data_IF_753027976651
#
_entry.id   IF_753027976651
#
_cell.length_a   1.000
_cell.length_b   1.000
_cell.length_c   1.000
_cell.angle_alpha   90.00
_cell.angle_beta   90.00
_cell.angle_gamma   90.00
#
_symmetry.space_group_name_H-M   'P 1'
#
loop_
_entity.id
_entity.type
_entity.pdbx_description
1 polymer ?
#
# COMPACT_ATOMS: atom_id res chain seq x y z
N UNK A 1 -28.69 51.01 14.65
CA UNK A 1 -26.76 50.64 14.95
C UNK A 1 -26.33 49.16 15.13
N UNK A 2 -27.23 48.64 15.31
CA UNK A 2 -26.69 47.02 15.53
C UNK A 2 -26.85 46.07 13.99
N UNK A 3 -27.86 46.96 12.84
CA UNK A 3 -27.87 45.94 11.19
C UNK A 3 -26.83 46.46 10.40
N UNK A 4 -25.43 47.50 10.77
CA UNK A 4 -24.33 48.02 9.88
C UNK A 4 -23.68 47.13 10.82
N UNK A 5 -23.46 46.80 12.18
CA UNK A 5 -22.21 46.04 12.55
C UNK A 5 -22.19 44.97 12.19
N UNK A 6 -23.33 43.80 12.37
CA UNK A 6 -23.58 42.83 11.28
C UNK A 6 -23.37 42.54 9.71
N UNK A 7 -23.52 43.61 9.11
CA UNK A 7 -23.26 43.53 7.71
C UNK A 7 -22.12 43.51 7.60
N UNK A 8 -21.09 44.44 8.37
CA UNK A 8 -19.28 44.05 8.37
C UNK A 8 -18.75 43.08 9.15
N UNK A 9 -19.32 42.63 9.81
CA UNK A 9 -18.74 41.28 10.25
C UNK A 9 -18.71 40.59 9.29
N UNK A 10 -19.94 40.27 8.81
CA UNK A 10 -20.52 39.02 7.58
C UNK A 10 -19.11 39.32 6.29
N UNK A 11 -19.00 40.74 6.24
CA UNK A 11 -17.98 40.85 5.15
C UNK A 11 -16.49 40.81 5.65
N UNK A 12 -15.97 40.96 7.05
CA UNK A 12 -14.77 40.80 7.32
C UNK A 12 -14.79 38.91 7.17
N UNK A 13 -15.53 38.52 7.56
CA UNK A 13 -15.43 36.97 7.45
C UNK A 13 -15.87 36.18 6.36
N UNK A 14 -16.18 37.25 5.58
CA UNK A 14 -16.00 36.61 3.96
C UNK A 14 -14.41 36.55 3.16
N UNK A 15 -13.92 38.30 3.81
CA UNK A 15 -12.65 38.26 3.49
C UNK A 15 -11.59 37.35 3.87
N UNK A 16 -11.88 36.86 5.01
CA UNK A 16 -10.87 35.97 5.99
C UNK A 16 -11.51 34.34 5.53
N UNK A 17 -12.68 34.03 4.98
CA UNK A 17 -11.99 32.71 4.30
C UNK A 17 -11.77 32.59 2.47
N UNK A 18 -11.91 33.83 2.05
CA UNK A 18 -11.28 34.40 1.05
C UNK A 18 -9.56 33.82 0.77
N UNK A 19 -9.33 34.56 1.71
CA UNK A 19 -7.64 35.07 1.93
C UNK A 19 -7.36 32.96 2.59
N UNK A 20 -8.28 32.79 3.42
CA UNK A 20 -7.52 31.59 4.04
C UNK A 20 -7.76 30.25 2.40
N UNK A 21 -8.95 30.34 1.49
CA UNK A 21 -8.88 29.61 0.58
C UNK A 21 -7.61 29.97 -0.62
N UNK A 22 -7.86 30.71 -0.39
CA UNK A 22 -6.33 31.47 -1.50
C UNK A 22 -5.17 30.66 -1.04
N UNK A 23 -4.49 30.92 0.40
CA UNK A 23 -3.79 30.52 0.95
C UNK A 23 -3.56 28.78 1.18
N UNK A 24 -4.85 28.33 0.83
CA UNK A 24 -4.43 26.40 1.01
C UNK A 24 -4.67 26.54 -0.32
N UNK A 25 -5.18 27.35 -1.55
CA UNK A 25 -4.98 26.94 -2.85
C UNK A 25 -2.91 27.18 -3.36
N UNK A 26 -2.81 28.01 -3.07
CA UNK A 26 -0.96 28.54 -3.06
C UNK A 26 -0.27 27.77 -2.52
N UNK A 27 -0.59 27.11 -0.95
CA UNK A 27 0.19 26.15 -0.23
C UNK A 27 -0.34 24.73 -1.23
N UNK A 28 -1.22 24.41 -1.44
CA UNK A 28 -1.22 23.14 -2.37
C UNK A 28 -0.67 22.99 -3.44
N UNK A 29 -0.43 24.42 -4.41
CA UNK A 29 0.07 24.32 -5.43
C UNK A 29 1.63 24.34 -5.50
N UNK A 30 1.51 25.38 -4.84
CA UNK A 30 3.35 25.04 -4.19
C UNK A 30 3.95 23.67 -3.69
N UNK A 31 3.18 22.85 -3.31
CA UNK A 31 3.55 21.67 -2.62
C UNK A 31 3.60 20.59 -3.54
N UNK A 32 2.88 20.70 -4.51
CA UNK A 32 2.98 20.23 -5.48
C UNK A 32 4.36 20.10 -6.60
N UNK A 33 4.89 21.48 -6.78
CA UNK A 33 6.02 21.59 -7.11
C UNK A 33 7.13 21.41 -6.27
N UNK A 34 6.83 21.15 -5.46
CA UNK A 34 8.24 20.86 -4.39
C UNK A 34 8.51 19.58 -4.26
N UNK A 35 7.45 18.35 -4.28
CA UNK A 35 7.42 17.12 -4.49
C UNK A 35 8.10 16.52 -5.84
N UNK A 36 8.52 17.86 -6.51
CA UNK A 36 8.59 17.53 -8.24
C UNK A 36 9.95 17.65 -8.42
N UNK A 37 10.70 18.31 -7.59
CA UNK A 37 12.31 19.06 -7.39
C UNK A 37 12.93 17.74 -7.28
N UNK A 38 14.17 17.56 -8.73
CA UNK A 38 15.12 16.84 -8.53
C UNK A 38 16.23 17.45 -7.47
N UNK A 39 16.30 16.49 -6.38
CA UNK A 39 17.81 17.09 -5.58
C UNK A 39 18.83 17.84 -6.30
N UNK A 40 19.15 18.96 -5.78
CA UNK A 40 20.85 19.49 -6.69
C UNK A 40 21.83 18.11 -5.94
N UNK A 41 22.89 18.32 -6.91
CA UNK A 41 23.80 17.39 -7.16
C UNK A 41 24.49 16.39 -5.85
N UNK A 42 24.43 17.74 -4.51
CA UNK A 42 25.44 17.59 -3.37
C UNK A 42 24.08 16.73 -2.36
N UNK A 43 22.92 17.72 -2.56
CA UNK A 43 21.49 17.03 -1.66
C UNK A 43 21.76 15.56 -3.03
N UNK A 44 21.62 15.42 -3.45
CA UNK A 44 21.90 13.96 -4.00
C UNK A 44 22.35 13.18 -3.75
N UNK A 45 24.01 13.14 -3.55
CA UNK A 45 24.71 12.35 -3.13
C UNK A 45 24.32 11.83 -1.57
N UNK A 46 24.39 13.20 -1.12
CA UNK A 46 24.00 13.12 0.61
C UNK A 46 22.60 11.88 0.55
N UNK A 47 21.55 12.15 -0.13
CA UNK A 47 20.13 11.15 -0.23
C UNK A 47 20.74 9.85 -0.51
N UNK A 48 21.40 9.65 -1.23
CA UNK A 48 21.87 8.41 -2.41
C UNK A 48 23.04 7.40 -0.95
N UNK A 49 23.67 8.17 -0.30
CA UNK A 49 24.18 7.81 0.77
C UNK A 49 23.42 7.37 2.03
N UNK A 50 22.59 8.12 2.65
CA UNK A 50 21.65 7.76 3.70
C UNK A 50 20.57 6.91 3.07
N UNK A 51 19.96 6.77 2.17
CA UNK A 51 18.83 6.08 1.54
C UNK A 51 19.90 4.39 1.55
N UNK A 52 20.88 4.47 0.83
CA UNK A 52 21.63 3.08 0.85
C UNK A 52 21.89 2.56 2.05
N UNK A 53 22.53 3.27 3.46
CA UNK A 53 22.41 2.90 4.42
C UNK A 53 20.83 2.54 5.05
N UNK A 54 20.12 3.14 5.21
CA UNK A 54 18.66 2.42 4.92
C UNK A 54 18.33 1.53 4.35
N UNK A 55 18.72 1.42 3.28
CA UNK A 55 18.09 0.09 2.70
C UNK A 55 18.69 -1.05 3.31
N UNK A 56 20.45 -1.12 3.19
CA UNK A 56 21.24 -1.94 4.00
C UNK A 56 20.75 -2.54 5.58
N UNK A 57 20.29 -1.57 6.43
CA UNK A 57 19.73 -1.91 7.59
C UNK A 57 18.29 -2.82 7.24
N UNK A 58 17.56 -2.18 6.39
CA UNK A 58 16.64 -3.29 5.94
C UNK A 58 16.74 -4.10 5.32
N UNK A 59 17.46 -4.48 5.09
CA UNK A 59 18.05 -5.31 4.10
C UNK A 59 18.51 -7.08 5.36
N UNK A 60 19.25 -6.37 6.64
CA UNK A 60 19.67 -6.91 7.51
C UNK A 60 18.82 -7.65 8.69
N UNK A 61 17.62 -6.62 8.64
CA UNK A 61 16.26 -6.97 9.50
C UNK A 61 15.66 -7.86 8.96
N UNK A 62 15.25 -8.18 7.46
CA UNK A 62 14.70 -9.30 6.85
C UNK A 62 15.85 -10.64 6.94
N UNK A 63 16.86 -10.64 6.79
CA UNK A 63 17.67 -11.88 6.72
C UNK A 63 17.80 -12.12 8.28
N UNK A 64 17.84 -11.80 9.62
CA UNK A 64 18.08 -11.45 10.63
C UNK A 64 16.47 -12.48 11.12
N UNK A 65 15.56 -11.76 11.02
CA UNK A 65 14.24 -12.28 10.89
C UNK A 65 13.58 -13.82 10.47
N UNK A 66 14.32 -13.72 9.22
CA UNK A 66 14.44 -15.15 8.25
C UNK A 66 15.10 -15.76 8.98
N UNK A 67 16.26 -16.11 9.46
CA UNK A 67 17.11 -16.87 10.25
C UNK A 67 16.53 -17.34 11.56
N UNK A 68 16.19 -15.95 12.55
CA UNK A 68 15.20 -16.30 13.67
C UNK A 68 14.34 -17.68 13.64
N UNK A 69 13.33 -17.03 12.42
CA UNK A 69 12.26 -17.87 12.43
C UNK A 69 12.39 -19.60 11.62
N UNK A 70 14.17 -19.68 10.98
CA UNK A 70 13.98 -21.07 9.87
C UNK A 70 13.02 -20.87 8.63
N UNK A 71 13.44 -19.98 8.21
CA UNK A 71 12.43 -19.41 6.75
C UNK A 71 13.24 -19.48 5.53
N UNK A 72 12.63 -19.71 4.64
CA UNK A 72 13.54 -19.96 2.98
C UNK A 72 14.55 -20.47 2.70
N UNK A 73 15.76 -19.83 2.79
CA UNK A 73 16.76 -20.58 2.44
C UNK A 73 17.69 -20.71 4.07
N UNK A 74 16.79 -20.24 4.78
CA UNK A 74 17.45 -20.27 5.86
C UNK A 74 17.16 -21.74 6.75
N UNK A 75 16.06 -22.48 5.89
CA UNK A 75 15.26 -23.59 6.79
C UNK A 75 16.48 -25.12 7.13
N UNK A 76 16.19 -25.03 8.21
CA UNK A 76 17.19 -26.42 8.47
C UNK A 76 15.77 -27.26 8.85
N UNK A 77 15.78 -27.97 7.92
CA UNK A 77 14.03 -29.25 8.27
C UNK A 77 13.97 -30.16 9.59
N UNK A 78 15.34 -30.04 9.98
CA UNK A 78 15.62 -30.48 11.78
C UNK A 78 14.50 -29.66 12.47
N UNK A 79 14.12 -28.90 12.41
CA UNK A 79 13.90 -27.48 13.07
C UNK A 79 12.28 -26.94 12.87
N UNK A 80 11.41 -26.64 13.70
CA UNK A 80 10.38 -26.63 14.18
C UNK A 80 10.02 -25.45 13.58
N UNK A 81 9.32 -24.69 12.29
CA UNK A 81 9.42 -23.14 12.05
C UNK A 81 8.06 -22.86 12.84
N UNK A 82 7.66 -21.52 13.25
CA UNK A 82 6.94 -20.81 13.62
C UNK A 82 5.84 -20.71 12.66
N UNK A 83 6.07 -19.94 11.13
CA UNK A 83 5.47 -19.97 10.16
C UNK A 83 5.18 -21.07 8.99
N UNK A 84 4.16 -21.35 8.73
CA UNK A 84 4.04 -21.60 7.64
C UNK A 84 4.33 -21.16 6.23
N UNK A 85 5.79 -21.12 5.69
CA UNK A 85 6.27 -20.63 4.85
C UNK A 85 6.39 -21.19 3.23
N UNK A 86 6.08 -20.73 2.25
CA UNK A 86 6.48 -21.28 0.86
C UNK A 86 7.47 -21.91 0.34
N UNK A 87 7.45 -23.22 0.08
CA UNK A 87 9.01 -23.80 -0.31
C UNK A 87 9.75 -23.14 -1.34
N UNK A 88 8.98 -22.03 -2.09
CA UNK A 88 9.62 -21.51 -3.62
C UNK A 88 9.35 -20.29 -3.73
N UNK A 89 10.10 -19.03 -4.53
CA UNK A 89 9.54 -17.93 -4.78
C UNK A 89 8.32 -17.79 -5.32
N UNK A 90 7.54 -17.29 -5.24
CA UNK A 90 6.40 -17.16 -5.94
C UNK A 90 6.81 -16.33 -7.42
N UNK A 91 6.97 -17.24 -8.51
CA UNK A 91 7.50 -16.68 -10.01
C UNK A 91 6.73 -15.55 -10.42
N UNK A 92 5.39 -15.83 -10.53
CA UNK A 92 4.33 -15.86 -11.23
C UNK A 92 3.98 -14.33 -10.93
N UNK A 93 4.11 -14.24 -9.65
CA UNK A 93 3.80 -12.83 -9.50
C UNK A 93 4.81 -11.05 -9.72
N UNK A 94 6.09 -11.73 -10.01
CA UNK A 94 6.82 -11.13 -10.27
C UNK A 94 7.29 -10.04 -11.71
N UNK A 95 6.97 -8.93 -11.80
CA UNK A 95 7.40 -8.53 -12.98
C UNK A 95 9.08 -8.08 -13.57
N UNK A 96 9.44 -8.38 -14.74
CA UNK A 96 10.47 -8.91 -14.83
C UNK A 96 11.06 -8.48 -16.05
N UNK A 97 11.68 -7.52 -15.86
CA UNK A 97 12.69 -6.68 -16.97
C UNK A 97 13.90 -6.77 -17.47
N UNK A 98 14.17 -7.69 -18.00
CA UNK A 98 15.54 -8.22 -18.35
C UNK A 98 16.21 -7.15 -18.74
N UNK A 99 16.06 -6.18 -19.94
CA UNK A 99 16.09 -4.98 -20.71
C UNK A 99 16.74 -3.92 -19.83
N UNK A 100 16.08 -3.82 -18.67
CA UNK A 100 16.68 -2.94 -17.68
C UNK A 100 16.99 -3.24 -16.19
N UNK A 101 17.46 -4.54 -15.95
CA UNK A 101 18.08 -5.36 -14.61
C UNK A 101 16.74 -5.01 -13.85
N UNK A 102 15.81 -4.92 -13.53
CA UNK A 102 14.90 -4.42 -12.87
C UNK A 102 13.83 -5.96 -12.98
N UNK A 103 13.88 -7.05 -11.27
CA UNK A 103 12.67 -7.74 -11.45
C UNK A 103 11.90 -6.92 -9.98
N UNK A 104 10.45 -7.14 -10.11
CA UNK A 104 9.76 -5.80 -9.28
C UNK A 104 8.77 -6.81 -8.44
N UNK A 105 8.48 -6.99 -7.16
CA UNK A 105 7.00 -7.58 -7.11
C UNK A 105 6.32 -6.92 -6.37
N UNK A 106 4.93 -6.92 -6.74
CA UNK A 106 4.23 -6.03 -6.52
C UNK A 106 3.06 -6.36 -5.50
N UNK A 107 3.69 -5.25 -4.01
CA UNK A 107 2.74 -5.61 -2.80
C UNK A 107 1.52 -4.66 -3.13
N UNK A 108 0.24 -5.22 -3.25
CA UNK A 108 -0.75 -4.47 -3.60
C UNK A 108 -0.93 -3.37 -2.20
N UNK A 109 -1.45 -2.21 -2.48
CA UNK A 109 -1.63 -0.87 -1.50
C UNK A 109 -0.04 -0.69 -0.77
N UNK A 110 1.19 -0.67 -1.49
CA UNK A 110 1.89 -0.34 -0.59
C UNK A 110 2.77 0.38 -2.12
N UNK A 111 1.75 1.00 -2.61
CA UNK A 111 2.75 2.04 -3.96
C UNK A 111 2.81 1.36 -5.22
N UNK A 112 2.11 -0.07 -5.69
CA UNK A 112 2.39 -0.76 -6.47
C UNK A 112 1.43 -0.20 -8.10
N UNK A 113 0.95 0.40 -7.72
CA UNK A 113 0.38 1.18 -9.43
C UNK A 113 1.31 2.17 -9.32
N UNK A 114 1.70 2.58 -8.96
CA UNK A 114 3.33 3.71 -8.86
C UNK A 114 4.57 3.11 -9.89
N UNK A 115 4.81 1.90 -9.34
CA UNK A 115 6.33 1.21 -9.82
C UNK A 115 5.47 0.45 -11.27
N UNK A 116 4.38 0.19 -11.36
CA UNK A 116 3.58 -1.19 -12.14
C UNK A 116 4.07 0.24 -13.32
N UNK A 117 3.23 1.76 -12.92
CA UNK A 117 3.53 2.75 -14.13
C UNK A 117 4.72 3.11 -14.41
N UNK A 118 5.46 3.06 -13.92
CA UNK A 118 6.61 2.82 -14.21
C UNK A 118 7.88 2.14 -15.11
N UNK A 119 7.50 0.89 -14.73
CA UNK A 119 7.02 -0.17 -15.57
C UNK A 119 6.88 -0.34 -16.89
N UNK A 120 5.92 0.17 -17.23
CA UNK A 120 5.48 0.50 -18.66
C UNK A 120 5.63 1.41 -19.05
N UNK A 121 6.15 2.39 -18.34
CA UNK A 121 7.02 3.10 -19.36
C UNK A 121 8.56 3.04 -19.65
N UNK A 122 9.18 2.14 -18.93
CA UNK A 122 10.24 1.32 -19.23
C UNK A 122 10.20 0.40 -20.19
N UNK A 123 9.29 0.12 -20.43
CA UNK A 123 8.64 -1.21 -21.57
C UNK A 123 8.05 0.08 -22.69
N UNK A 124 8.30 1.18 -22.94
CA UNK A 124 7.74 1.75 -24.20
C UNK A 124 6.05 2.06 -24.31
N UNK A 125 5.71 1.82 -23.19
CA UNK A 125 4.13 1.67 -23.37
C UNK A 125 3.57 3.36 -23.20
N UNK A 126 2.93 3.98 -24.03
CA UNK A 126 3.01 4.91 -23.54
C UNK A 126 2.12 5.93 -22.74
N UNK A 127 2.17 7.30 -22.18
CA UNK A 127 1.35 8.03 -21.12
C UNK A 127 -0.22 7.88 -21.35
N UNK A 128 -0.42 8.01 -22.60
CA UNK A 128 -1.92 8.42 -23.27
C UNK A 128 -2.33 6.61 -22.57
N UNK A 129 -1.67 5.69 -23.36
CA UNK A 129 -2.63 4.29 -22.62
C UNK A 129 -2.91 3.99 -21.20
N UNK A 130 -2.16 4.78 -20.17
CA UNK A 130 -2.04 4.44 -19.14
C UNK A 130 -2.87 5.25 -18.23
N UNK A 131 -2.84 6.64 -18.97
CA UNK A 131 -4.07 7.09 -18.10
C UNK A 131 -5.37 7.23 -18.93
N UNK A 132 -5.48 6.06 -20.06
CA UNK A 132 -7.09 6.45 -20.67
C UNK A 132 -7.85 5.83 -19.69
N UNK A 133 -7.72 5.13 -18.67
CA UNK A 133 -9.03 4.48 -18.02
C UNK A 133 -9.75 3.41 -17.84
N UNK A 134 -9.22 2.95 -19.63
CA UNK A 134 -9.92 1.84 -19.57
C UNK A 134 -9.98 0.68 -19.64
N UNK A 135 -8.54 0.46 -19.19
CA UNK A 135 -7.71 -1.23 -18.90
C UNK A 135 -7.32 -0.93 -17.47
N UNK A 136 -7.09 -1.37 -16.78
CA UNK A 136 -6.37 -1.95 -15.43
C UNK A 136 -4.82 -2.11 -15.52
N UNK A 137 -3.91 -1.15 -15.21
CA UNK A 137 -2.48 -0.91 -15.10
C UNK A 137 -1.77 -2.13 -14.95
N UNK A 138 -2.03 -3.08 -14.27
CA UNK A 138 -1.86 -4.23 -14.40
C UNK A 138 -2.06 -5.08 -15.41
N UNK A 139 -3.02 -5.16 -15.79
CA UNK A 139 -3.52 -6.05 -17.56
C UNK A 139 -2.46 -5.17 -18.19
N UNK A 140 -2.40 -3.93 -18.90
CA UNK A 140 -1.19 -3.62 -19.24
C UNK A 140 0.01 -3.69 -19.12
N UNK A 141 0.25 -3.86 -18.29
CA UNK A 141 1.70 -4.15 -17.61
C UNK A 141 1.92 -5.73 -17.77
N UNK A 142 0.97 -6.35 -17.57
CA UNK A 142 1.23 -8.12 -18.14
C UNK A 142 1.00 -8.12 -19.43
N UNK A 143 0.44 -7.43 -20.16
CA UNK A 143 0.95 -7.71 -21.86
C UNK A 143 2.01 -7.03 -22.43
N UNK A 144 2.41 -6.32 -22.00
CA UNK A 144 3.84 -5.44 -21.65
C UNK A 144 5.27 -6.27 -21.37
N UNK A 145 5.21 -7.36 -20.34
CA UNK A 145 5.73 -7.88 -19.52
C UNK A 145 5.23 -9.58 -19.01
N UNK A 146 5.29 -9.89 -19.60
CA UNK A 146 4.70 -11.35 -19.78
C UNK A 146 5.25 -12.05 -18.39
N UNK A 147 4.21 -12.87 -17.74
CA UNK A 147 4.81 -13.85 -17.06
C UNK A 147 5.37 -14.92 -17.09
N UNK A 148 6.88 -15.05 -16.47
CA UNK A 148 7.75 -16.01 -16.44
C UNK A 148 7.30 -17.13 -15.46
N UNK A 149 8.06 -18.48 -16.03
CA UNK A 149 7.96 -19.78 -15.21
C UNK A 149 8.75 -19.84 -15.08
N UNK A 150 8.82 -21.29 -13.93
CA UNK A 150 10.34 -22.14 -14.04
C UNK A 150 10.73 -23.00 -15.07
N UNK A 151 12.29 -22.72 -15.51
CA UNK A 151 13.16 -22.36 -14.58
C UNK A 151 13.52 -20.88 -15.25
N UNK A 152 13.02 -20.18 -15.85
CA UNK A 152 13.25 -18.95 -16.60
C UNK A 152 13.07 -17.81 -15.88
N UNK A 153 12.17 -18.04 -15.06
CA UNK A 153 12.11 -16.75 -13.78
C UNK A 153 12.94 -16.91 -13.07
N UNK A 154 13.51 -18.19 -12.81
CA UNK A 154 14.70 -18.19 -11.41
C UNK A 154 15.38 -17.93 -11.84
N UNK A 155 15.99 -18.10 -13.04
CA UNK A 155 17.34 -17.59 -14.08
C UNK A 155 17.09 -15.83 -14.14
N UNK A 156 16.82 -15.47 -14.17
CA UNK A 156 16.29 -13.84 -14.36
C UNK A 156 16.28 -13.08 -13.25
N UNK A 157 15.54 -13.81 -11.92
CA UNK A 157 15.68 -13.34 -10.80
C UNK A 157 17.43 -13.07 -10.06
N UNK A 158 17.77 -14.40 -10.23
CA UNK A 158 18.66 -14.28 -9.73
C UNK A 158 20.27 -13.49 -10.38
N UNK A 159 19.73 -12.57 -12.08
CA UNK A 159 20.70 -12.18 -12.97
C UNK A 159 20.06 -10.57 -12.55
N UNK A 160 19.08 -9.78 -12.56
CA UNK A 160 18.04 -8.83 -12.43
C UNK A 160 18.43 -8.61 -10.91
N UNK A 161 18.13 -7.17 -10.85
CA UNK A 161 18.18 -6.34 -9.39
C UNK A 161 16.52 -6.43 -8.91
N UNK A 162 16.51 -6.83 -7.54
CA UNK A 162 14.78 -7.09 -6.95
C UNK A 162 14.77 -5.87 -6.67
N UNK A 163 13.19 -5.43 -6.39
CA UNK A 163 13.06 -4.24 -5.57
C UNK A 163 11.51 -4.81 -5.29
N UNK A 164 11.43 -4.39 -3.68
CA UNK A 164 10.59 -5.08 -3.22
C UNK A 164 9.66 -3.17 -2.39
N UNK A 165 8.66 -2.83 -2.68
CA UNK A 165 8.13 -1.35 -1.71
C UNK A 165 6.91 -2.36 -0.74
N UNK A 166 7.27 -1.79 0.07
CA UNK A 166 6.36 -2.41 1.87
C UNK A 166 5.76 -1.33 2.09
N UNK A 167 4.70 -1.43 3.00
CA UNK A 167 4.16 -0.53 3.76
C UNK A 167 3.82 -1.18 4.93
N UNK A 168 3.53 0.10 6.42
CA UNK A 168 2.95 -0.40 7.40
C UNK A 168 1.11 -1.72 6.95
N UNK A 169 1.85 -2.72 7.65
CA UNK A 169 0.84 -3.64 7.82
C UNK A 169 -0.69 -3.04 7.64
N UNK A 170 -0.77 -2.53 9.00
CA UNK A 170 -2.63 -2.66 9.00
C UNK A 170 -2.96 -1.18 8.09
N UNK A 171 -1.80 -0.38 8.31
CA UNK A 171 -2.16 0.61 6.53
C UNK A 171 -2.39 0.47 5.20
N UNK A 172 -2.00 -0.55 4.77
CA UNK A 172 -1.61 -1.39 3.67
C UNK A 172 -3.10 -2.25 3.78
N UNK A 173 -3.62 -3.02 4.71
CA UNK A 173 -4.80 -3.37 5.55
C UNK A 173 -6.17 -2.68 5.13
N UNK A 174 -5.99 -1.62 5.93
CA UNK A 174 -7.25 -0.05 5.70
C UNK A 174 -7.35 0.40 4.30
N UNK A 175 -6.23 0.48 3.60
CA UNK A 175 -6.11 0.87 2.25
C UNK A 175 -7.11 -0.17 1.67
N UNK A 176 -6.96 -1.62 1.22
CA UNK A 176 -6.92 -2.36 0.64
C UNK A 176 -9.17 -2.26 0.86
N UNK A 177 -9.07 -2.37 2.48
CA UNK A 177 -10.56 -2.56 2.55
C UNK A 177 -11.42 -0.78 1.77
N UNK A 178 -10.79 -0.15 2.33
CA UNK A 178 -11.38 1.38 1.08
C UNK A 178 -11.41 1.34 -0.01
N UNK A 179 -10.57 0.57 -0.57
CA UNK A 179 -10.77 0.83 -1.89
C UNK A 179 -11.17 -0.85 -2.71
N UNK A 180 -11.73 -1.92 -1.76
CA UNK A 180 -12.47 -2.73 -2.43
C UNK A 180 -13.60 -3.05 -1.67
N UNK A 181 -13.95 -2.98 -0.40
CA UNK A 181 -14.96 -3.23 0.43
C UNK A 181 -16.26 -2.36 0.95
N UNK A 182 -15.15 -1.00 1.07
CA UNK A 182 -15.87 0.02 2.21
C UNK A 182 -17.16 0.89 1.02
N UNK A 183 -17.05 0.56 -0.29
CA UNK A 183 -18.51 1.29 -0.72
C UNK A 183 -18.66 0.38 -2.74
N UNK A 184 -19.78 -0.07 -2.59
CA UNK A 184 -20.08 -0.78 -3.80
C UNK A 184 -20.10 -0.22 -4.89
N UNK A 185 -21.08 1.14 -4.68
CA UNK A 185 -21.30 1.84 -5.67
C UNK A 185 -20.49 3.08 -6.32
N UNK A 186 -19.44 2.95 -5.51
CA UNK A 186 -18.74 4.27 -5.46
C UNK A 186 -18.15 4.26 -7.23
N UNK A 187 -18.53 3.86 -7.82
CA UNK A 187 -18.14 3.74 -9.47
C UNK A 187 -17.53 2.73 -10.33
N UNK A 188 -17.24 2.60 -11.50
CA UNK A 188 -17.13 2.00 -12.34
C UNK A 188 -15.69 1.37 -12.33
N UNK A 189 -14.61 2.63 -11.29
CA UNK A 189 -13.29 2.31 -11.26
C UNK A 189 -13.27 1.11 -10.81
N UNK A 190 -12.99 -0.48 -11.38
CA UNK A 190 -12.14 -1.41 -10.97
C UNK A 190 -13.05 -1.58 -9.79
N UNK A 191 -13.82 -2.39 -10.26
CA UNK A 191 -14.04 -4.10 -9.66
C UNK A 191 -14.84 -4.12 -8.09
N UNK A 192 -15.48 -2.81 -7.33
CA UNK A 192 -15.74 -3.15 -6.09
C UNK A 192 -17.03 -3.64 -5.74
N UNK A 193 -18.23 -3.53 -6.74
CA UNK A 193 -18.81 -4.36 -7.02
C UNK A 193 -18.75 -5.87 -7.39
N UNK A 194 -17.92 -6.43 -7.71
CA UNK A 194 -16.90 -7.94 -7.69
C UNK A 194 -16.46 -8.54 -6.80
N UNK A 195 -15.71 -7.51 -6.33
CA UNK A 195 -15.36 -7.50 -4.84
C UNK A 195 -16.46 -7.54 -3.66
N UNK A 196 -17.19 -6.95 -3.22
CA UNK A 196 -18.12 -7.21 -2.70
C UNK A 196 -18.97 -8.94 -2.83
N UNK A 197 -19.55 -9.15 -4.30
CA UNK A 197 -20.04 -10.22 -4.67
C UNK A 197 -18.98 -11.33 -4.32
N UNK A 198 -17.92 -11.67 -4.45
CA UNK A 198 -16.68 -12.53 -4.35
C UNK A 198 -16.36 -12.63 -2.46
N UNK A 199 -16.38 -11.45 -1.82
CA UNK A 199 -16.21 -11.28 -0.74
C UNK A 199 -16.73 -11.08 0.63
N UNK A 200 -17.21 -9.70 0.11
CA UNK A 200 -18.21 -9.16 0.72
C UNK A 200 -19.59 -9.34 1.54
N UNK A 201 -20.38 -9.81 0.69
CA UNK A 201 -21.11 -10.87 0.99
C UNK A 201 -21.10 -11.67 2.17
N UNK A 202 -20.31 -12.44 1.69
CA UNK A 202 -19.97 -13.41 2.72
C UNK A 202 -19.49 -13.16 4.17
N UNK A 203 -18.58 -12.39 3.72
CA UNK A 203 -17.95 -11.51 4.98
C UNK A 203 -18.99 -10.93 5.93
N UNK A 204 -19.85 -10.05 5.40
CA UNK A 204 -21.66 -9.84 5.81
C UNK A 204 -22.24 -10.83 6.48
N UNK A 205 -22.49 -12.10 5.67
CA UNK A 205 -23.64 -13.27 6.06
C UNK A 205 -22.72 -14.31 7.25
N UNK A 206 -21.67 -13.86 7.34
CA UNK A 206 -20.88 -14.84 8.47
C UNK A 206 -20.65 -13.87 9.60
N UNK A 207 -20.61 -12.20 9.63
CA UNK A 207 -20.03 -11.51 11.09
C UNK A 207 -21.11 -10.52 11.58
N UNK A 208 -22.01 -10.23 10.34
CA UNK A 208 -23.02 -9.57 10.73
C UNK A 208 -24.16 -10.02 11.99
N UNK A 209 -24.21 -8.97 12.83
CA UNK A 209 -24.94 -9.54 14.34
C UNK A 209 -26.50 -8.92 13.82
N UNK A 210 -27.55 -9.50 14.16
CA UNK A 210 -29.10 -9.31 14.33
C UNK A 210 -29.36 -7.99 14.30
N UNK A 211 -28.85 -7.05 15.46
CA UNK A 211 -28.50 -6.24 15.97
C UNK A 211 -27.87 -5.10 15.46
N UNK A 212 -27.48 -5.34 13.81
CA UNK A 212 -26.54 -4.24 13.28
C UNK A 212 -26.84 -2.82 13.23
N UNK A 213 -26.43 -1.97 13.81
CA UNK A 213 -26.22 -0.99 13.12
C UNK A 213 -24.89 -0.12 12.43
N UNK A 214 -25.22 0.34 11.52
CA UNK A 214 -24.25 0.80 10.56
C UNK A 214 -23.31 2.13 11.78
N UNK A 215 -22.08 1.85 11.59
CA UNK A 215 -21.23 3.05 11.57
C UNK A 215 -21.68 4.30 11.94
N UNK A 216 -21.42 5.21 12.86
CA UNK A 216 -21.73 6.76 12.88
C UNK A 216 -20.91 7.25 12.09
N UNK A 217 -21.72 8.36 10.99
CA UNK A 217 -20.89 9.12 10.58
C UNK A 217 -19.45 9.60 10.56
N UNK A 218 -19.09 9.99 11.61
CA UNK A 218 -17.95 10.51 12.06
C UNK A 218 -16.63 9.45 12.16
N UNK A 219 -17.06 7.90 12.11
CA UNK A 219 -16.42 6.60 11.79
C UNK A 219 -16.17 6.60 10.78
N UNK A 220 -16.33 6.91 9.67
CA UNK A 220 -16.58 6.81 8.09
C UNK A 220 -16.13 8.08 7.34
N UNK A 221 -15.23 7.52 6.26
CA UNK A 221 -14.28 8.95 5.99
C UNK A 221 -14.81 8.55 4.09
N UNK A 222 -15.98 9.83 4.15
CA UNK A 222 -16.45 9.60 2.60
C UNK A 222 -15.74 10.50 1.87
N UNK A 223 -15.23 10.36 0.36
CA UNK A 223 -15.00 10.75 -0.63
C UNK A 223 -16.07 11.48 -1.37
N UNK A 224 -15.09 13.17 -1.33
CA UNK A 224 -16.15 13.90 -2.14
C UNK A 224 -16.61 12.96 -3.77
N UNK A 225 -17.77 13.46 -4.37
CA UNK A 225 -17.88 13.50 -5.53
C UNK A 225 -18.60 11.61 -6.07
N UNK A 226 -17.98 10.98 -4.89
CA UNK A 226 -18.59 9.26 -4.76
C UNK A 226 -19.68 9.36 -4.20
N UNK A 227 -20.81 8.33 -5.36
CA UNK A 227 -21.87 7.95 -4.46
C UNK A 227 -22.07 7.54 -2.95
N UNK A 228 -23.44 7.27 -1.92
CA UNK A 228 -22.87 6.74 -0.69
C UNK A 228 -23.17 5.27 -1.01
N UNK A 229 -22.74 4.38 0.01
CA UNK A 229 -22.07 3.05 -0.06
C UNK A 229 -23.63 2.58 -0.02
N UNK A 230 -23.78 1.37 -0.49
CA UNK A 230 -25.69 0.84 -0.65
C UNK A 230 -26.22 0.25 0.74
N UNK A 231 -24.93 0.20 1.72
CA UNK A 231 -25.55 -0.28 3.27
C UNK A 231 -25.56 -2.10 3.14
N UNK A 232 -24.67 -2.25 2.45
CA UNK A 232 -25.05 -3.85 2.17
C UNK A 232 -23.41 -4.20 2.99
N UNK A 233 -22.71 -3.28 2.22
CA UNK A 233 -21.09 -3.42 2.40
C UNK A 233 -20.53 -4.17 3.89
N UNK A 234 -19.73 -4.61 3.96
CA UNK A 234 -19.25 -5.44 4.96
C UNK A 234 -18.05 -4.04 6.21
N UNK A 235 -18.36 -4.03 7.32
CA UNK A 235 -17.75 -3.11 7.96
C UNK A 235 -16.17 -3.53 8.14
N UNK A 236 -15.41 -2.10 8.30
CA UNK A 236 -14.14 -2.58 8.97
C UNK A 236 -13.31 -3.62 10.03
N UNK A 237 -14.63 -3.63 11.06
CA UNK A 237 -14.81 -4.78 12.10
C UNK A 237 -14.84 -6.19 11.33
N UNK A 238 -15.82 -6.42 10.55
CA UNK A 238 -16.50 -7.08 9.64
C UNK A 238 -15.11 -8.14 8.96
N UNK A 239 -14.46 -6.73 8.70
CA UNK A 239 -13.33 -7.36 7.38
C UNK A 239 -12.26 -8.05 8.25
N UNK A 240 -11.83 -7.56 8.80
CA UNK A 240 -10.75 -7.70 10.63
C UNK A 240 -11.22 -8.86 10.59
N UNK A 241 -11.97 -9.34 11.65
CA UNK A 241 -13.11 -10.40 11.59
C UNK A 241 -12.97 -11.88 10.72
N UNK A 242 -12.99 -11.32 9.56
CA UNK A 242 -12.25 -12.18 8.31
C UNK A 242 -10.98 -12.51 8.08
N UNK A 243 -10.36 -11.66 8.08
CA UNK A 243 -8.62 -11.71 8.03
C UNK A 243 -8.14 -12.45 9.01
N UNK A 244 -8.66 -12.62 10.40
CA UNK A 244 -7.99 -13.20 11.42
C UNK A 244 -8.67 -14.58 11.05
N UNK A 245 -9.69 -14.88 10.76
CA UNK A 245 -10.10 -16.32 10.71
C UNK A 245 -10.24 -16.90 9.45
N UNK A 246 -9.70 -16.32 8.30
CA UNK A 246 -9.14 -16.99 6.96
C UNK A 246 -8.10 -17.19 6.65
N UNK A 247 -7.96 -18.74 6.42
CA UNK A 247 -6.57 -19.07 5.99
C UNK A 247 -5.83 -18.24 4.97
N UNK A 248 -5.55 -17.53 4.66
CA UNK A 248 -5.03 -16.34 3.38
C UNK A 248 -3.97 -17.10 2.84
N UNK A 249 -3.27 -18.31 3.36
CA UNK A 249 -2.27 -18.61 2.22
C UNK A 249 -3.39 -19.46 0.73
N UNK A 250 -4.24 -19.80 0.74
CA UNK A 250 -5.52 -20.86 0.13
C UNK A 250 -6.33 -19.75 -0.69
N UNK A 251 -6.77 -18.94 0.55
CA UNK A 251 -7.52 -18.00 0.03
C UNK A 251 -7.75 -16.59 0.02
N UNK A 252 -6.55 -16.10 0.73
CA UNK A 252 -6.72 -14.71 0.19
C UNK A 252 -6.53 -13.88 -1.05
N UNK A 253 -7.06 -12.70 -1.37
CA UNK A 253 -6.50 -11.71 -2.33
C UNK A 253 -5.70 -11.17 -2.08
N UNK A 254 -4.47 -10.48 -3.51
CA UNK A 254 -3.44 -10.21 -3.74
C UNK A 254 -3.40 -8.85 -2.74
N UNK A 255 -4.66 -8.15 -2.69
CA UNK A 255 -4.69 -6.84 -1.55
C UNK A 255 -4.41 -7.09 -0.23
N UNK A 256 -4.75 -7.97 0.34
CA UNK A 256 -4.51 -8.46 1.55
C UNK A 256 -3.92 -9.34 2.07
N UNK A 257 -3.54 -10.35 1.20
CA UNK A 257 -2.17 -11.55 1.42
C UNK A 257 -1.20 -10.85 2.39
N UNK A 258 -0.42 -11.95 3.17
CA UNK A 258 0.67 -11.22 3.68
C UNK A 258 1.68 -11.30 3.02
N UNK A 259 3.06 -10.26 3.09
CA UNK A 259 4.14 -9.96 2.27
C UNK A 259 4.71 -11.37 2.16
N UNK A 260 5.40 -12.17 3.06
CA UNK A 260 5.95 -13.45 2.97
C UNK A 260 5.36 -14.35 2.47
N UNK A 261 4.12 -14.06 2.30
CA UNK A 261 3.11 -15.67 1.46
C UNK A 261 3.28 -15.21 -0.32
N UNK A 262 3.34 -13.94 -0.39
CA UNK A 262 2.71 -13.29 -1.77
C UNK A 262 4.50 -13.05 -2.73
N UNK A 263 5.31 -12.31 -2.01
CA UNK A 263 6.77 -11.99 -2.55
C UNK A 263 8.20 -12.75 -1.96
N UNK A 264 7.29 -13.35 -0.74
CA UNK A 264 8.80 -14.77 -0.33
C UNK A 264 10.05 -13.77 -0.05
N UNK A 265 10.21 -12.88 1.14
CA UNK A 265 11.40 -12.11 1.04
C UNK A 265 12.48 -13.16 1.82
N UNK A 266 12.03 -14.46 2.20
CA UNK A 266 13.19 -15.45 2.86
C UNK A 266 13.57 -15.89 1.72
N UNK A 267 13.24 -16.17 1.01
CA UNK A 267 13.43 -17.02 -0.62
C UNK A 267 14.33 -15.99 -1.78
N UNK A 268 13.81 -14.97 -2.00
CA UNK A 268 14.37 -13.93 -2.65
C UNK A 268 15.05 -12.84 -1.77
N UNK A 269 16.37 -12.77 -2.08
CA UNK A 269 17.16 -11.67 -1.96
C UNK A 269 16.61 -10.34 -2.48
N UNK A 270 16.65 -9.20 -1.67
CA UNK A 270 15.78 -8.43 -2.57
C UNK A 270 16.91 -7.23 -2.40
N UNK A 271 17.15 -6.68 -3.46
CA UNK A 271 18.62 -5.31 -3.78
C UNK A 271 18.09 -4.21 -3.23
N UNK A 272 16.67 -3.85 -3.32
CA UNK A 272 15.85 -2.46 -2.98
C UNK A 272 14.95 -2.80 -2.35
N UNK A 273 14.85 -2.07 -0.82
CA UNK A 273 13.71 -2.51 0.33
C UNK A 273 13.46 -1.12 0.08
N UNK A 274 12.19 -0.17 -0.14
CA UNK A 274 11.74 0.52 -0.22
C UNK A 274 10.53 1.11 1.04
N UNK A 275 9.61 1.59 1.51
CA UNK A 275 8.88 1.81 1.94
C UNK A 275 8.36 2.60 1.81
N UNK A 276 7.04 2.79 2.01
CA UNK A 276 5.71 3.88 1.69
C UNK A 276 6.29 4.93 1.87
N UNK A 277 6.39 4.96 3.57
CA UNK A 277 6.63 6.29 4.52
C UNK A 277 7.65 6.99 4.08
N UNK A 278 8.57 6.48 3.26
CA UNK A 278 10.01 7.07 2.54
C UNK A 278 10.13 6.96 1.16
N UNK A 279 8.84 6.75 0.37
CA UNK A 279 9.03 6.58 -1.00
C UNK A 279 9.45 7.55 -1.73
N UNK A 280 9.24 8.85 -1.35
CA UNK A 280 9.75 9.62 -2.47
C UNK A 280 11.09 9.56 -2.64
N UNK A 281 12.22 8.96 -1.44
CA UNK A 281 13.81 9.11 -1.77
C UNK A 281 14.03 8.14 -1.81
N UNK A 282 13.38 6.91 -1.61
CA UNK A 282 13.65 5.43 -1.92
C UNK A 282 13.18 5.39 -3.48
N UNK A 283 11.98 5.59 -3.99
CA UNK A 283 12.03 6.43 -5.74
C UNK A 283 13.45 6.93 -6.43
N UNK A 284 13.95 8.28 -5.75
CA UNK A 284 15.09 8.51 -6.07
C UNK A 284 16.11 7.48 -6.24
N UNK A 285 16.73 7.22 -5.38
CA UNK A 285 17.69 6.11 -5.06
C UNK A 285 17.47 5.19 -5.72
N UNK A 286 16.01 4.03 -5.88
CA UNK A 286 16.02 3.48 -6.37
C UNK A 286 16.44 3.59 -7.98
N UNK A 287 16.14 4.53 -8.61
CA UNK A 287 15.57 5.35 -10.36
C UNK A 287 17.43 5.38 -10.63
N UNK A 288 18.35 5.87 -10.01
CA UNK A 288 19.31 6.30 -9.89
C UNK A 288 20.29 4.75 -10.04
N UNK A 289 20.23 4.20 -8.60
CA UNK A 289 21.12 2.72 -8.50
C UNK A 289 20.96 2.15 -9.72
N UNK A 290 19.92 2.03 -10.68
CA UNK A 290 19.49 1.17 -11.56
C UNK A 290 19.68 2.17 -13.22
N UNK A 291 20.16 3.18 -12.66
CA UNK A 291 20.50 4.01 -14.11
C UNK A 291 19.13 4.27 -15.00
N UNK A 292 18.05 4.15 -14.26
CA UNK A 292 17.05 4.83 -14.98
C UNK A 292 16.41 5.96 -15.50
N UNK A 293 16.92 7.06 -15.08
CA UNK A 293 16.78 8.49 -14.99
C UNK A 293 16.52 9.43 -15.90
N UNK A 294 17.10 8.32 -16.96
CA UNK A 294 16.24 9.05 -18.87
C UNK A 294 15.29 8.40 -18.99
N UNK A 295 14.70 7.67 -18.46
CA UNK A 295 13.16 6.94 -18.60
C UNK A 295 12.01 6.93 -17.73
N UNK A 296 12.16 7.39 -16.55
CA UNK A 296 11.36 7.54 -15.67
C UNK A 296 11.91 8.33 -14.49
N UNK A 297 10.72 8.94 -14.00
CA UNK A 297 11.51 10.09 -12.72
C UNK A 297 10.37 9.69 -11.55
N UNK A 298 10.41 10.09 -10.12
CA UNK A 298 10.13 9.85 -9.29
C UNK A 298 8.44 10.91 -9.17
N UNK A 299 7.85 10.30 -8.98
CA UNK A 299 6.48 10.21 -8.81
C UNK A 299 5.63 9.81 -8.06
N UNK A 300 4.06 10.34 -7.10
CA UNK A 300 3.70 9.77 -6.24
C UNK A 300 2.33 9.46 -6.54
N UNK A 301 1.42 9.22 -7.68
CA UNK A 301 0.29 8.68 -7.75
C UNK A 301 -0.73 8.94 -7.32
N UNK A 302 -0.44 8.20 -6.15
CA UNK A 302 -1.65 8.14 -4.97
C UNK A 302 -0.99 8.42 -3.55
N UNK A 303 -1.25 9.73 -3.11
CA UNK A 303 -0.84 10.16 -2.01
C UNK A 303 -2.14 9.63 -1.06
N UNK A 304 -2.18 8.55 0.04
CA UNK A 304 -3.39 8.58 0.93
C UNK A 304 -3.95 9.40 2.05
N UNK A 305 -4.26 10.80 1.22
CA UNK A 305 -4.66 11.86 2.14
C UNK A 305 -5.66 12.03 3.14
N UNK A 306 -5.85 11.19 3.72
CA UNK A 306 -6.01 11.19 5.00
C UNK A 306 -5.72 10.63 6.48
N UNK A 307 -4.58 11.39 7.38
CA UNK A 307 -3.79 11.42 8.02
C UNK A 307 -4.29 10.91 9.24
N UNK A 308 -5.85 11.19 9.58
CA UNK A 308 -6.65 10.63 10.27
C UNK A 308 -7.22 9.44 10.21
N UNK A 309 -6.87 8.35 9.37
CA UNK A 309 -7.96 7.46 8.63
C UNK A 309 -7.61 5.94 9.39
N UNK A 310 -6.37 5.74 10.13
CA UNK A 310 -5.97 4.57 10.83
C UNK A 310 -6.74 4.62 12.03
N UNK A 311 -6.73 6.41 12.75
CA UNK A 311 -7.52 6.27 13.64
C UNK A 311 -9.10 5.97 14.10
N UNK A 312 -9.37 6.40 13.00
CA UNK A 312 -10.79 6.33 12.87
C UNK A 312 -11.48 5.25 12.52
N UNK A 313 -10.31 4.15 12.00
CA UNK A 313 -11.38 2.82 11.39
C UNK A 313 -10.82 1.76 12.80
N UNK A 314 -9.36 2.04 13.51
CA UNK A 314 -8.27 1.00 14.30
C UNK A 314 -9.45 1.36 15.38
N UNK A 315 -10.36 2.70 16.00
CA UNK A 315 -10.99 2.80 16.75
C UNK A 315 -11.91 2.62 16.91
N UNK A 316 -12.72 1.73 15.88
CA UNK A 316 -13.88 0.43 16.15
C UNK A 316 -13.57 -0.52 16.09
N UNK A 317 -12.49 -1.12 16.57
CA UNK A 317 -11.82 -2.31 17.07
C UNK A 317 -11.55 -2.62 18.62
N UNK A 318 -11.94 -3.53 19.59
CA UNK A 318 -11.28 -3.37 20.42
C UNK A 318 -9.90 -3.85 20.46
N UNK A 319 -8.81 -3.96 21.68
CA UNK A 319 -7.60 -3.97 21.54
C UNK A 319 -7.32 -5.51 21.41
N UNK A 320 -8.45 -6.31 21.82
CA UNK A 320 -7.99 -7.87 21.33
C UNK A 320 -8.40 -7.93 20.07
N UNK A 321 -8.86 -7.33 19.41
CA UNK A 321 -9.14 -7.83 17.87
C UNK A 321 -7.68 -7.21 17.20
N UNK A 322 -7.39 -5.56 17.36
CA UNK A 322 -6.12 -5.63 17.08
C UNK A 322 -4.93 -6.29 17.27
N UNK A 323 -4.86 -7.62 18.36
CA UNK A 323 -3.56 -7.77 18.75
C UNK A 323 -3.99 -9.57 17.93
N UNK A 324 -4.99 -9.76 17.58
CA UNK A 324 -5.18 -11.18 16.67
C UNK A 324 -5.14 -10.71 15.42
N UNK A 325 -4.95 -9.40 15.33
CA UNK A 325 -4.94 -9.16 13.48
C UNK A 325 -3.29 -9.22 13.39
N UNK A 326 -2.74 -8.42 14.60
CA UNK A 326 -1.09 -8.03 14.42
C UNK A 326 -0.70 -9.66 14.75
N UNK A 327 -0.92 -10.57 15.54
CA UNK A 327 -0.90 -11.77 15.63
C UNK A 327 -0.46 -12.74 13.88
N UNK A 328 -1.61 -12.32 13.27
CA UNK A 328 -1.96 -12.92 11.99
C UNK A 328 -1.03 -12.10 10.90
N UNK A 329 -0.50 -11.30 11.20
CA UNK A 329 0.62 -10.65 10.01
C UNK A 329 1.73 -10.55 11.17
N UNK A 330 1.87 -10.88 12.11
CA UNK A 330 3.36 -10.83 12.76
C UNK A 330 4.44 -10.59 11.97
N UNK A 331 4.68 -11.59 10.93
CA UNK A 331 5.60 -11.82 10.22
C UNK A 331 6.10 -11.02 9.34
N UNK A 332 5.12 -10.38 8.92
CA UNK A 332 5.49 -8.71 8.14
C UNK A 332 5.43 -7.65 8.90
N UNK A 333 5.24 -7.86 9.98
CA UNK A 333 5.65 -6.56 10.81
C UNK A 333 7.13 -6.75 11.13
N UNK A 334 7.66 -7.81 11.69
CA UNK A 334 8.89 -7.91 11.89
C UNK A 334 9.55 -8.14 10.59
N UNK A 335 9.44 -8.58 9.48
CA UNK A 335 10.35 -7.93 8.34
C UNK A 335 10.56 -7.22 7.74
N UNK A 336 9.89 -6.12 8.45
CA UNK A 336 9.86 -4.74 7.46
C UNK A 336 10.21 -3.82 9.03
N UNK A 337 10.58 -4.59 10.09
CA UNK A 337 10.72 -3.50 11.06
C UNK A 337 8.92 -2.40 11.69
N UNK A 338 8.04 -3.09 11.41
CA UNK A 338 6.88 -2.10 11.63
C UNK A 338 6.69 -1.91 13.59
N UNK A 339 5.06 -0.94 14.04
CA UNK A 339 5.24 -1.66 15.18
C UNK A 339 3.59 -1.24 15.23
N UNK A 340 2.93 -2.11 15.77
CA UNK A 340 1.35 -1.83 15.98
C UNK A 340 1.24 -1.22 17.05
N UNK A 341 2.03 -0.34 17.25
CA UNK A 341 1.86 0.27 18.81
C UNK A 341 0.78 1.44 18.94
N UNK A 342 0.99 2.41 18.10
CA UNK A 342 -0.36 3.55 17.99
C UNK A 342 -1.14 3.09 18.05
N UNK A 343 -1.99 1.94 17.04
CA UNK A 343 -3.28 1.60 16.83
C UNK A 343 -3.75 0.81 17.80
N UNK A 344 -2.74 0.01 19.29
CA UNK A 344 -3.45 -0.22 20.55
C UNK A 344 -3.55 0.86 21.21
N UNK A 345 -3.13 2.27 20.85
CA UNK A 345 -3.67 3.31 21.69
C UNK A 345 -5.14 3.84 20.65
N UNK A 346 -4.95 3.67 19.33
CA UNK A 346 -6.65 4.31 19.21
C UNK A 346 -7.81 2.77 19.35
N UNK A 347 -7.48 2.25 20.03
CA UNK A 347 -8.64 0.92 19.82
C UNK A 347 -9.90 1.63 21.00
N UNK A 348 -11.03 0.91 20.32
CA UNK A 348 -12.38 1.20 21.23
C UNK A 348 -11.93 0.73 22.74
N UNK A 349 -12.26 1.78 23.91
CA UNK A 349 -12.39 1.17 24.95
C UNK A 349 -12.96 0.50 25.31
N UNK A 350 -12.38 -0.93 26.28
CA UNK A 350 -13.47 -1.89 26.19
C UNK A 350 -15.10 -1.76 27.86
#
# INVERSE_FOLDING_TARGET
MFRNYKRIIVQILKYVIVCGLIFCIVRSLLAEDEYNKIPKFNDLEKLMIETEMENSKRSLIVRNTCQKYNLGIYKDPSKLSAFKYPPTPQYSVFYIVRSRDLSYCPIYKAGSTTWIYNLCLLMNVREEELNSGKEQISTIARRAIPELEFPEADEALRTTKKLLVVRHPFERLLSAYRDKLENSVAGREHGTLHFYRKYGSKIVEKYRETNFTPPEEYLVIRRKDVPLPAGIEPTFREFVQYLIHTDLANYGDDHWIPYYLYCTPCLVDYDIIAKVETLWQDQIYTIHKLHLQDTIKPKWRHSSGYENAAMIYFGQLSKDLIQKLYEKFKLDFELFDYSPDDYYQYARAS
#
